data_IF_802914799604
#
_entry.id   IF_802914799604
#
_cell.length_a   1.000
_cell.length_b   1.000
_cell.length_c   1.000
_cell.angle_alpha   90.00
_cell.angle_beta   90.00
_cell.angle_gamma   90.00
#
_symmetry.space_group_name_H-M   'P 1'
#
loop_
_entity.id
_entity.type
_entity.pdbx_description
1 polymer ?
#
# COMPACT_ATOMS: atom_id res chain seq x y z
N UNK A 1 -22.40 -16.80 -1.85
CA UNK A 1 -22.75 -16.52 -3.34
C UNK A 1 -21.73 -15.71 -4.17
N UNK A 2 -21.53 -16.08 -5.17
CA UNK A 2 -20.41 -15.57 -5.94
C UNK A 2 -21.00 -13.55 -6.22
N UNK A 3 -19.71 -12.94 -5.70
CA UNK A 3 -20.15 -11.35 -5.93
C UNK A 3 -20.50 -10.74 -6.92
N UNK A 4 -21.58 -10.30 -7.38
CA UNK A 4 -22.01 -9.86 -8.83
C UNK A 4 -21.00 -8.66 -9.46
N UNK A 5 -21.31 -8.49 -10.57
CA UNK A 5 -20.67 -7.34 -11.30
C UNK A 5 -21.16 -5.97 -10.12
N UNK A 6 -22.36 -5.90 -9.98
CA UNK A 6 -23.22 -4.41 -9.52
C UNK A 6 -22.34 -4.28 -8.07
N UNK A 7 -22.28 -5.43 -7.19
CA UNK A 7 -21.46 -5.81 -6.30
C UNK A 7 -19.85 -4.59 -6.39
N UNK A 8 -18.81 -5.07 -7.34
CA UNK A 8 -17.60 -4.55 -7.66
C UNK A 8 -18.15 -3.16 -8.44
N UNK A 9 -18.69 -2.84 -9.05
CA UNK A 9 -19.13 -1.26 -9.67
C UNK A 9 -19.43 -0.51 -7.95
N UNK A 10 -20.52 -1.29 -7.26
CA UNK A 10 -20.87 -0.41 -5.75
C UNK A 10 -19.12 -0.11 -5.23
N UNK A 11 -18.35 -1.50 -5.13
CA UNK A 11 -16.84 -0.75 -4.05
C UNK A 11 -15.83 0.03 -5.04
N UNK A 12 -16.35 -0.26 -6.48
CA UNK A 12 -15.19 0.87 -6.95
C UNK A 12 -15.68 2.40 -7.03
N UNK A 13 -17.00 2.31 -6.61
CA UNK A 13 -17.65 3.89 -6.73
C UNK A 13 -17.08 4.07 -4.87
N UNK A 14 -17.22 3.20 -4.22
CA UNK A 14 -17.00 3.58 -2.68
C UNK A 14 -15.49 3.55 -2.63
N UNK A 15 -14.30 2.78 -2.89
CA UNK A 15 -13.07 2.98 -2.71
C UNK A 15 -12.63 3.76 -3.81
N UNK A 16 -13.26 3.89 -4.95
CA UNK A 16 -12.24 4.11 -6.57
C UNK A 16 -11.67 3.11 -6.90
N UNK A 17 -10.81 4.02 -8.09
CA UNK A 17 -10.93 2.57 -9.14
C UNK A 17 -9.77 1.87 -8.89
N UNK A 18 -8.77 2.29 -7.83
CA UNK A 18 -7.64 1.52 -7.22
C UNK A 18 -8.01 -0.09 -6.78
N UNK A 19 -9.90 0.13 -6.50
CA UNK A 19 -10.80 -1.51 -6.11
C UNK A 19 -10.50 -2.56 -7.15
N UNK A 20 -10.58 -1.99 -8.27
CA UNK A 20 -10.60 -2.97 -9.67
C UNK A 20 -9.70 -3.26 -9.81
N UNK A 21 -8.35 -2.96 -9.55
CA UNK A 21 -7.09 -2.97 -9.31
C UNK A 21 -6.61 -4.24 -8.68
N UNK A 22 -6.76 -4.12 -7.37
CA UNK A 22 -7.13 -4.96 -6.12
C UNK A 22 -7.68 -6.01 -6.70
N UNK A 23 -9.27 -6.31 -6.65
CA UNK A 23 -9.89 -7.00 -7.10
C UNK A 23 -9.19 -7.76 -7.89
N UNK A 24 -8.55 -7.40 -8.80
CA UNK A 24 -7.88 -8.16 -10.10
C UNK A 24 -6.11 -8.81 -9.37
N UNK A 25 -6.02 -7.96 -8.42
CA UNK A 25 -4.81 -8.94 -8.16
C UNK A 25 -5.29 -10.07 -7.30
N UNK A 26 -6.21 -10.24 -6.31
CA UNK A 26 -6.61 -10.98 -5.62
C UNK A 26 -7.60 -12.29 -6.06
N UNK A 27 -7.84 -12.03 -7.63
CA UNK A 27 -8.34 -13.36 -8.72
C UNK A 27 -9.43 -12.94 -9.03
N UNK A 28 -9.52 -11.70 -9.15
CA UNK A 28 -11.20 -11.78 -9.52
C UNK A 28 -12.68 -11.19 -8.22
N UNK A 29 -13.76 -11.18 -9.09
CA UNK A 29 -15.05 -11.03 -8.74
C UNK A 29 -15.35 -12.53 -7.24
N UNK A 30 -14.45 -13.23 -8.08
CA UNK A 30 -14.86 -14.52 -6.69
C UNK A 30 -13.84 -14.68 -5.65
N UNK A 31 -13.28 -13.47 -5.11
CA UNK A 31 -12.65 -12.94 -4.30
C UNK A 31 -12.90 -11.80 -3.62
N UNK A 32 -13.78 -11.01 -3.49
CA UNK A 32 -14.39 -9.62 -2.81
C UNK A 32 -14.32 -9.43 -1.82
N UNK A 33 -14.65 -11.06 -0.97
CA UNK A 33 -14.38 -10.43 0.41
C UNK A 33 -13.06 -10.33 0.90
N UNK A 34 -11.78 -11.01 0.19
CA UNK A 34 -10.47 -10.91 0.64
C UNK A 34 -10.29 -9.44 -0.04
N UNK A 35 -10.96 -9.08 -1.48
CA UNK A 35 -10.42 -7.73 -1.75
C UNK A 35 -10.38 -6.64 -0.80
N UNK A 36 -12.03 -6.60 -0.41
CA UNK A 36 -12.57 -5.80 1.05
C UNK A 36 -11.63 -5.79 1.96
N UNK A 37 -11.19 -6.47 2.70
CA UNK A 37 -10.24 -6.86 3.42
C UNK A 37 -9.30 -6.27 3.91
N UNK A 38 -8.16 -6.31 2.48
CA UNK A 38 -7.30 -5.88 1.82
C UNK A 38 -7.09 -4.16 1.93
N UNK A 39 -8.85 -3.79 1.16
CA UNK A 39 -9.23 -2.49 1.43
C UNK A 39 -9.22 -1.81 2.77
N UNK A 40 -10.13 -2.28 3.36
CA UNK A 40 -10.60 -2.28 4.83
C UNK A 40 -9.21 -1.90 5.79
N UNK A 41 -8.54 -3.19 6.12
CA UNK A 41 -7.85 -3.73 6.88
C UNK A 41 -6.09 -3.40 6.86
N UNK A 42 -5.86 -2.90 5.25
CA UNK A 42 -4.29 -3.44 5.30
C UNK A 42 -3.89 -1.88 4.03
N UNK A 43 -4.87 -1.51 3.75
CA UNK A 43 -4.61 -0.02 2.85
C UNK A 43 -3.75 1.18 3.11
N UNK A 44 -2.37 1.06 2.62
CA UNK A 44 -1.70 2.62 3.91
C UNK A 44 -1.95 3.77 2.83
N UNK A 45 -2.35 4.01 1.86
CA UNK A 45 -2.68 5.34 0.62
C UNK A 45 -1.93 5.49 -0.42
N UNK A 46 -1.99 6.29 -0.95
CA UNK A 46 -1.41 6.75 -2.64
C UNK A 46 -0.33 7.35 -2.69
N UNK A 47 0.64 7.31 -3.39
CA UNK A 47 1.37 7.94 -3.10
C UNK A 47 2.50 8.38 -4.63
N UNK A 48 3.48 9.10 -4.78
CA UNK A 48 4.13 9.12 -6.09
C UNK A 48 4.96 8.13 -6.07
N UNK A 49 5.26 7.13 -5.25
CA UNK A 49 6.54 6.61 -5.10
C UNK A 49 6.42 5.24 -3.84
N UNK A 50 6.58 3.96 -3.69
CA UNK A 50 6.92 2.88 -2.99
C UNK A 50 7.66 4.10 -2.07
N UNK A 51 8.85 4.76 -2.53
CA UNK A 51 10.07 5.56 -1.85
C UNK A 51 9.11 6.76 -0.56
N UNK A 52 8.36 7.23 -1.13
CA UNK A 52 7.31 8.38 -0.63
C UNK A 52 6.61 7.45 0.64
N UNK A 53 6.18 6.19 0.41
CA UNK A 53 5.62 5.85 1.58
C UNK A 53 7.02 5.42 2.70
N UNK A 54 7.87 4.99 2.19
CA UNK A 54 8.91 4.35 3.15
C UNK A 54 8.69 5.33 4.56
N UNK A 55 9.20 6.47 3.55
CA UNK A 55 9.75 8.07 3.96
C UNK A 55 8.95 8.64 5.43
N UNK A 56 7.64 8.58 4.59
CA UNK A 56 6.21 8.84 5.41
C UNK A 56 6.34 7.74 6.73
N UNK A 57 6.50 6.53 6.35
CA UNK A 57 6.13 5.21 7.65
C UNK A 57 7.39 5.62 8.54
N UNK A 58 8.71 5.69 7.82
CA UNK A 58 9.78 5.99 9.04
C UNK A 58 9.66 7.17 9.96
N UNK A 59 9.46 8.27 9.03
CA UNK A 59 8.62 9.57 9.96
C UNK A 59 7.57 9.27 10.66
N UNK A 60 6.55 8.98 10.69
CA UNK A 60 5.66 8.20 12.01
C UNK A 60 6.15 7.14 12.24
N UNK A 61 6.74 6.52 12.49
CA UNK A 61 6.88 5.25 13.42
C UNK A 61 8.29 5.32 14.21
N UNK A 62 9.14 6.21 13.28
CA UNK A 62 10.75 5.92 14.33
C UNK A 62 10.90 7.80 14.02
N UNK A 63 10.14 9.25 14.20
CA UNK A 63 10.51 10.16 14.42
C UNK A 63 11.44 10.14 15.69
N UNK A 64 11.41 10.12 16.75
CA UNK A 64 12.66 10.15 17.90
C UNK A 64 13.81 9.34 17.88
N UNK A 65 13.51 8.35 17.21
CA UNK A 65 15.01 7.57 16.61
C UNK A 65 15.39 8.72 15.33
N UNK A 66 14.85 8.60 14.95
CA UNK A 66 15.58 10.09 13.88
C UNK A 66 16.41 11.30 14.55
N UNK A 67 15.50 11.38 15.90
CA UNK A 67 15.98 12.53 16.21
C UNK A 67 17.19 12.77 17.23
N UNK A 68 16.96 11.35 16.98
CA UNK A 68 18.56 11.07 17.98
C UNK A 68 19.91 10.45 17.27
N UNK A 69 19.42 10.46 15.88
CA UNK A 69 20.54 10.31 15.05
C UNK A 69 21.69 11.75 15.04
N UNK A 70 22.87 11.86 14.98
CA UNK A 70 23.65 12.72 13.85
C UNK A 70 22.71 12.80 12.50
N UNK A 71 23.33 14.40 12.67
CA UNK A 71 22.97 14.79 10.82
C UNK A 71 23.24 14.07 9.74
N UNK A 72 24.77 13.76 9.88
CA UNK A 72 25.36 12.97 8.89
C UNK A 72 25.01 11.71 8.28
N UNK A 73 24.00 11.00 9.55
CA UNK A 73 23.61 9.58 9.71
C UNK A 73 22.36 9.65 9.11
N UNK A 74 21.16 10.75 9.37
CA UNK A 74 19.95 10.80 9.22
C UNK A 74 19.68 11.64 7.78
N UNK A 75 20.81 12.43 7.46
CA UNK A 75 20.44 12.97 6.40
C UNK A 75 20.99 11.92 4.56
N UNK A 76 21.08 10.28 4.95
CA UNK A 76 21.98 9.58 4.60
C UNK A 76 21.41 8.21 4.91
N UNK A 77 19.92 8.37 4.83
CA UNK A 77 19.12 7.21 4.99
C UNK A 77 18.84 6.58 3.73
N UNK A 78 18.39 5.89 3.36
CA UNK A 78 18.09 5.41 1.77
C UNK A 78 16.69 4.40 1.57
N UNK A 79 15.94 5.52 1.84
CA UNK A 79 14.43 5.20 1.31
C UNK A 79 14.02 4.65 0.51
N UNK A 80 14.85 4.54 -0.61
CA UNK A 80 14.60 4.03 -1.74
C UNK A 80 15.11 2.40 -1.63
N UNK A 81 16.16 2.12 -0.69
CA UNK A 81 16.62 0.77 -0.47
C UNK A 81 15.39 0.29 0.60
N UNK A 82 15.23 0.96 1.54
CA UNK A 82 14.22 0.43 2.42
C UNK A 82 13.01 0.11 1.77
N UNK A 83 12.01 0.90 0.74
CA UNK A 83 11.06 0.77 0.07
C UNK A 83 11.14 -0.71 -0.72
N UNK A 84 12.37 -0.57 -1.18
CA UNK A 84 12.06 -2.11 -2.02
C UNK A 84 12.58 -3.26 -1.14
N UNK A 85 12.98 -3.11 -0.38
CA UNK A 85 12.97 -4.40 0.54
C UNK A 85 12.12 -4.81 1.42
N UNK A 86 11.04 -4.07 1.47
CA UNK A 86 9.80 -3.77 1.89
C UNK A 86 8.89 -4.52 1.26
N UNK A 87 8.84 -4.22 -0.07
CA UNK A 87 7.95 -5.22 -1.07
C UNK A 87 9.18 -6.44 -1.61
N UNK A 88 10.04 -6.53 -1.35
CA UNK A 88 11.01 -7.86 -1.80
C UNK A 88 10.71 -8.91 -0.81
N UNK A 89 10.48 -8.11 0.55
CA UNK A 89 10.61 -9.09 1.78
C UNK A 89 9.07 -9.41 1.93
N UNK A 90 8.23 -8.78 1.38
CA UNK A 90 6.78 -9.16 1.28
C UNK A 90 6.25 -8.45 2.45
N UNK A 91 6.33 -7.53 3.59
CA UNK A 91 5.87 -6.64 3.78
C UNK A 91 4.50 -6.06 3.26
N UNK A 92 5.06 -5.56 2.09
CA UNK A 92 4.13 -5.04 1.26
C UNK A 92 3.51 -5.32 0.00
N UNK A 93 2.81 -5.25 -0.67
CA UNK A 93 2.86 -5.07 -2.22
C UNK A 93 1.78 -3.68 -2.75
N UNK A 94 2.41 -3.28 -4.16
CA UNK A 94 1.64 -2.05 -4.75
C UNK A 94 1.06 -2.62 -5.55
N UNK A 95 -0.14 -1.41 -6.02
CA UNK A 95 -0.45 -1.28 -7.10
C UNK A 95 -0.85 -0.10 -7.99
N UNK A 96 0.04 0.02 -9.07
CA UNK A 96 -0.57 1.36 -9.85
C UNK A 96 -1.37 1.70 -10.65
N UNK A 97 -1.45 3.06 -10.34
CA UNK A 97 -2.96 3.25 -10.78
C UNK A 97 -3.09 4.72 -11.19
N UNK A 98 -3.21 5.61 -12.46
CA UNK A 98 -2.77 7.11 -12.89
C UNK A 98 -1.73 7.79 -12.59
N UNK A 99 -1.06 6.79 -12.49
CA UNK A 99 0.43 7.43 -11.98
C UNK A 99 0.62 7.50 -10.34
N UNK A 100 -0.22 6.76 -9.70
CA UNK A 100 0.44 6.42 -8.64
C UNK A 100 0.18 5.45 -7.73
N UNK A 101 1.11 4.74 -6.84
CA UNK A 101 1.55 3.84 -6.38
C UNK A 101 0.47 3.54 -5.01
N UNK A 102 -0.55 2.86 -5.13
CA UNK A 102 -1.08 2.34 -4.06
C UNK A 102 -0.59 1.06 -2.85
N UNK A 103 -0.45 1.57 -1.79
CA UNK A 103 0.40 0.77 -0.94
C UNK A 103 -0.75 -0.37 -0.10
N UNK A 104 -0.30 -1.53 0.48
CA UNK A 104 -0.80 -2.58 1.18
C UNK A 104 0.17 -3.07 1.75
N UNK A 105 -0.01 -3.38 3.02
CA UNK A 105 0.71 -4.59 3.80
C UNK A 105 0.04 -5.65 3.23
N UNK A 106 1.26 -7.04 2.94
CA UNK A 106 0.75 -8.17 2.08
C UNK A 106 0.39 -8.80 3.47
N UNK A 107 0.27 -8.94 4.24
CA UNK A 107 -0.08 -9.54 5.22
C UNK A 107 -1.35 -9.54 6.61
N UNK A 108 -2.77 -10.04 6.27
CA UNK A 108 -3.78 -10.35 7.07
C UNK A 108 -4.65 -11.32 6.71
#
# INVERSE_FOLDING_TARGET
>A
MPFSIAEAAFQITEHGPVFASLLTYVGGTSCMEGALRYMEEAYCGEYDSLTDYAEQFIDDCYADSLKGLPEFIRYHIDYEGIARDMELGGDVFTLEFEGKVHVFYACI
#
